data_IF_985700228718
#
_entry.id   IF_985700228718
#
_cell.length_a   1.000
_cell.length_b   1.000
_cell.length_c   1.000
_cell.angle_alpha   90.00
_cell.angle_beta   90.00
_cell.angle_gamma   90.00
#
_symmetry.space_group_name_H-M   'P 1'
#
loop_
_entity.id
_entity.type
_entity.pdbx_description
1 polymer ?
2 water ?
#
# COMPACT_ATOMS: atom_id res chain seq x y z
N UNK A 3 30.54 -27.47 -15.87
CA UNK A 3 29.16 -27.20 -15.39
C UNK A 3 28.94 -25.72 -15.11
N UNK A 4 27.80 -25.14 -15.52
CA UNK A 4 27.70 -23.72 -15.71
C UNK A 4 27.44 -22.99 -14.42
N UNK A 5 27.37 -21.68 -14.57
CA UNK A 5 27.20 -20.80 -13.42
C UNK A 5 25.73 -20.61 -13.04
N UNK A 6 25.46 -19.97 -11.91
CA UNK A 6 24.06 -19.73 -11.52
C UNK A 6 23.34 -18.88 -12.55
N UNK A 7 22.07 -19.26 -12.68
CA UNK A 7 21.09 -18.54 -13.41
C UNK A 7 20.93 -17.13 -12.85
N UNK A 8 20.22 -16.30 -13.60
CA UNK A 8 20.01 -14.89 -13.19
C UNK A 8 19.02 -14.84 -12.04
N UNK A 9 19.03 -13.75 -11.28
CA UNK A 9 17.99 -13.58 -10.26
C UNK A 9 16.61 -13.58 -10.88
N UNK A 10 15.65 -13.92 -10.06
CA UNK A 10 14.30 -13.81 -10.45
C UNK A 10 13.88 -12.35 -10.62
N UNK A 11 12.70 -12.19 -11.20
CA UNK A 11 12.08 -10.90 -11.43
C UNK A 11 11.58 -10.34 -10.10
N UNK A 12 11.29 -9.04 -10.08
CA UNK A 12 10.68 -8.44 -8.90
C UNK A 12 9.37 -9.09 -8.56
N UNK A 13 9.06 -9.06 -7.27
CA UNK A 13 7.75 -9.41 -6.80
C UNK A 13 6.69 -8.40 -7.22
N UNK A 14 5.44 -8.72 -6.90
CA UNK A 14 4.34 -7.79 -7.19
C UNK A 14 4.36 -6.63 -6.18
N UNK A 15 3.61 -5.57 -6.46
CA UNK A 15 3.43 -4.53 -5.46
C UNK A 15 2.88 -5.08 -4.14
N UNK A 16 3.20 -4.35 -3.09
CA UNK A 16 2.58 -4.61 -1.81
C UNK A 16 1.10 -4.28 -1.82
N UNK A 17 0.43 -4.59 -0.71
CA UNK A 17 -1.01 -4.27 -0.60
C UNK A 17 -1.20 -2.77 -0.52
N UNK A 18 -2.40 -2.35 -0.90
CA UNK A 18 -2.78 -0.96 -0.74
C UNK A 18 -2.69 -0.57 0.72
N UNK A 19 -2.29 0.66 0.98
CA UNK A 19 -2.24 1.16 2.32
C UNK A 19 -3.60 1.21 2.99
N UNK A 20 -3.59 1.37 4.30
CA UNK A 20 -4.84 1.44 5.03
C UNK A 20 -5.58 2.73 4.76
N UNK A 21 -6.89 2.74 5.02
CA UNK A 21 -7.65 3.99 4.96
C UNK A 21 -7.05 5.01 5.91
N UNK A 22 -7.26 6.26 5.57
CA UNK A 22 -6.81 7.35 6.39
C UNK A 22 -7.53 7.47 7.72
N UNK A 23 -6.99 8.33 8.60
CA UNK A 23 -7.67 8.67 9.85
C UNK A 23 -11.02 11.62 10.03
N UNK A 24 -12.05 12.12 9.33
CA UNK A 24 -12.12 13.51 9.03
C UNK A 24 -12.36 14.40 10.25
N UNK A 25 -12.27 15.70 10.00
CA UNK A 25 -12.48 16.69 11.07
C UNK A 25 -13.97 16.91 11.31
N UNK A 26 -14.36 17.51 12.45
CA UNK A 26 -15.77 17.83 12.63
C UNK A 26 -16.21 18.88 11.61
N UNK A 27 -17.55 18.87 11.37
CA UNK A 27 -18.19 19.91 10.66
C UNK A 27 -18.26 21.21 11.45
N UNK A 28 -18.85 22.24 10.86
CA UNK A 28 -19.03 23.52 11.55
C UNK A 28 -20.12 23.41 12.62
N UNK A 29 -20.22 24.42 13.48
CA UNK A 29 -21.35 24.48 14.38
C UNK A 29 -22.66 24.52 13.60
N UNK A 30 -23.72 24.02 14.24
CA UNK A 30 -25.04 24.16 13.68
C UNK A 30 -25.51 25.62 13.65
N UNK A 31 -26.60 25.86 12.94
CA UNK A 31 -27.18 27.17 12.94
C UNK A 31 -27.76 27.53 14.31
N UNK A 32 -27.87 28.86 14.62
CA UNK A 32 -28.62 29.31 15.74
C UNK A 32 -30.01 28.74 15.81
N UNK A 33 -30.53 28.73 17.03
CA UNK A 33 -31.95 28.48 17.19
C UNK A 33 -32.79 29.76 17.02
C UNK B 1 27.19 -28.48 -19.82
N UNK B 2 26.83 -29.11 -18.70
CA UNK B 2 25.47 -28.94 -18.20
C UNK B 2 25.21 -27.54 -17.68
N UNK B 3 23.93 -27.15 -17.68
CA UNK B 3 23.57 -25.91 -17.01
C UNK B 3 23.93 -25.83 -15.53
N UNK B 4 24.15 -24.61 -15.08
CA UNK B 4 24.29 -24.28 -13.70
C UNK B 4 22.97 -24.30 -12.95
N UNK B 5 23.05 -23.96 -11.67
CA UNK B 5 21.87 -23.99 -10.82
C UNK B 5 20.95 -22.81 -11.11
N UNK B 6 19.67 -23.14 -10.92
CA UNK B 6 18.67 -22.11 -10.80
C UNK B 6 19.21 -20.94 -9.93
N UNK B 7 18.88 -19.67 -10.32
CA UNK B 7 19.49 -18.40 -9.77
C UNK B 7 18.91 -17.88 -8.44
N UNK B 8 19.41 -16.72 -7.88
CA UNK B 8 18.94 -16.29 -6.58
C UNK B 8 17.56 -15.62 -6.66
N UNK B 9 16.94 -15.42 -5.50
CA UNK B 9 15.62 -14.79 -5.48
C UNK B 9 15.62 -13.40 -6.07
N UNK B 10 14.52 -13.07 -6.73
CA UNK B 10 14.30 -11.72 -7.18
C UNK B 10 14.04 -10.77 -6.02
N UNK B 11 14.05 -9.48 -6.33
CA UNK B 11 13.89 -8.46 -5.29
C UNK B 11 12.41 -8.22 -4.97
N UNK B 12 12.13 -7.56 -3.85
CA UNK B 12 10.73 -7.24 -3.54
C UNK B 12 10.12 -6.35 -4.60
N UNK B 13 8.81 -6.48 -4.73
CA UNK B 13 8.04 -5.53 -5.52
C UNK B 13 8.06 -4.15 -4.85
N UNK B 14 7.50 -3.16 -5.56
CA UNK B 14 7.42 -1.81 -5.01
C UNK B 14 6.35 -1.73 -3.95
N UNK B 15 6.31 -0.61 -3.21
CA UNK B 15 5.22 -0.39 -2.27
C UNK B 15 3.88 -0.44 -3.00
N UNK B 16 2.87 -0.85 -2.23
CA UNK B 16 1.53 -0.75 -2.68
C UNK B 16 1.06 0.68 -2.83
N UNK B 17 -0.11 0.87 -3.41
CA UNK B 17 -0.65 2.20 -3.61
C UNK B 17 -1.11 2.81 -2.28
N UNK B 18 -1.22 4.14 -2.27
CA UNK B 18 -1.76 4.83 -1.11
C UNK B 18 -3.18 4.38 -0.78
N UNK B 19 -3.48 4.33 0.52
CA UNK B 19 -4.81 3.99 0.95
C UNK B 19 -5.85 5.04 0.57
N UNK B 20 -7.12 4.63 0.72
CA UNK B 20 -8.21 5.54 0.43
C UNK B 20 -8.38 6.55 1.56
N UNK B 21 -9.17 7.58 1.32
CA UNK B 21 -9.47 8.53 2.39
C UNK B 21 -10.14 7.84 3.58
N UNK B 22 -9.95 8.43 4.75
CA UNK B 22 -10.61 7.96 5.96
C UNK B 22 -12.12 8.19 5.94
N UNK B 23 -12.77 7.65 6.96
CA UNK B 23 -14.22 7.87 7.16
C UNK B 23 -15.91 11.51 9.11
N UNK B 24 -15.67 12.79 9.34
CA UNK B 24 -15.65 13.34 10.65
C UNK B 24 -17.02 13.37 11.30
N UNK B 25 -17.03 13.74 12.57
CA UNK B 25 -18.28 13.83 13.31
C UNK B 25 -19.00 15.12 12.98
N UNK B 26 -20.31 15.19 13.25
CA UNK B 26 -21.00 16.48 13.19
C UNK B 26 -20.28 17.50 14.08
N UNK B 27 -20.35 18.75 13.66
CA UNK B 27 -19.90 19.84 14.48
C UNK B 27 -20.72 19.99 15.75
N UNK B 28 -20.32 20.96 16.58
CA UNK B 28 -21.05 21.21 17.82
C UNK B 28 -22.41 21.83 17.51
N UNK B 29 -23.36 21.71 18.45
CA UNK B 29 -24.65 22.38 18.25
C UNK B 29 -24.49 23.91 18.13
N UNK B 30 -25.42 24.52 17.37
CA UNK B 30 -25.57 25.94 17.31
C UNK B 30 -26.05 26.46 18.67
N UNK B 31 -25.94 27.76 18.88
CA UNK B 31 -26.43 28.31 20.17
C UNK B 31 -27.92 28.37 20.20
C UNK C 1 27.35 -23.71 -19.30
N UNK C 2 26.12 -23.65 -19.75
CA UNK C 2 25.37 -22.40 -19.71
C UNK C 2 24.90 -22.08 -18.29
N UNK C 3 24.48 -20.86 -18.08
CA UNK C 3 23.88 -20.52 -16.80
C UNK C 3 22.62 -21.32 -16.56
N UNK C 4 22.35 -21.53 -15.30
CA UNK C 4 21.15 -22.17 -14.91
C UNK C 4 19.93 -21.32 -15.20
N UNK C 5 18.76 -21.88 -14.90
CA UNK C 5 17.51 -21.12 -15.08
C UNK C 5 17.42 -19.96 -14.12
N UNK C 6 16.49 -19.03 -14.35
CA UNK C 6 16.32 -17.89 -13.42
C UNK C 6 15.79 -18.36 -12.08
N UNK C 7 16.06 -17.56 -11.09
CA UNK C 7 15.51 -17.74 -9.77
C UNK C 7 14.02 -17.36 -9.65
N UNK C 8 13.51 -17.42 -8.43
CA UNK C 8 12.08 -17.18 -8.24
C UNK C 8 11.77 -15.70 -8.20
N UNK C 9 10.54 -15.31 -8.50
CA UNK C 9 10.14 -13.93 -8.24
C UNK C 9 10.35 -13.57 -6.77
N UNK C 10 10.62 -12.27 -6.57
CA UNK C 10 10.69 -11.74 -5.23
C UNK C 10 9.34 -11.71 -4.53
N UNK C 11 9.37 -11.34 -3.26
CA UNK C 11 8.16 -11.22 -2.46
C UNK C 11 7.39 -9.97 -2.85
N UNK C 12 6.11 -9.89 -2.46
CA UNK C 12 5.39 -8.63 -2.60
C UNK C 12 6.13 -7.54 -1.86
N UNK C 13 5.95 -6.30 -2.37
CA UNK C 13 6.51 -5.14 -1.71
C UNK C 13 5.77 -4.83 -0.38
N UNK C 14 6.25 -3.77 0.27
CA UNK C 14 5.65 -3.35 1.49
C UNK C 14 4.33 -2.66 1.25
N UNK C 15 3.52 -2.51 2.30
CA UNK C 15 2.25 -1.83 2.12
C UNK C 15 2.42 -0.38 1.68
N UNK C 16 1.42 0.13 0.99
CA UNK C 16 1.37 1.52 0.66
C UNK C 16 1.14 2.39 1.87
N UNK C 17 1.29 3.70 1.70
CA UNK C 17 1.09 4.61 2.81
C UNK C 17 -0.37 4.73 3.15
N UNK C 18 -0.63 5.14 4.38
CA UNK C 18 -1.96 5.39 4.85
C UNK C 18 -2.61 6.49 4.01
N UNK C 19 -3.93 6.33 3.76
CA UNK C 19 -4.64 7.33 3.00
C UNK C 19 -4.80 8.65 3.72
N UNK C 20 -5.34 9.62 2.99
CA UNK C 20 -5.51 10.95 3.58
C UNK C 20 -6.65 10.94 4.58
N UNK C 21 -6.71 11.96 5.44
CA UNK C 21 -7.84 12.07 6.36
C UNK C 21 -9.16 12.12 5.59
N UNK C 22 -10.20 11.64 6.28
CA UNK C 22 -11.52 11.70 5.72
C UNK C 22 -12.05 13.12 5.57
N UNK C 23 -13.20 13.23 4.90
CA UNK C 23 -13.88 14.51 4.73
C UNK C 23 -16.86 16.13 7.61
N UNK C 24 -17.25 16.11 8.90
CA UNK C 24 -18.60 15.85 9.24
C UNK C 24 -19.53 16.97 8.83
N UNK C 25 -20.85 16.76 8.99
CA UNK C 25 -21.81 17.79 8.63
C UNK C 25 -21.86 18.84 9.73
N UNK C 26 -22.58 19.92 9.47
CA UNK C 26 -22.86 20.88 10.55
C UNK C 26 -23.47 20.19 11.76
N UNK C 27 -23.23 20.78 12.93
CA UNK C 27 -23.88 20.33 14.14
C UNK C 27 -25.38 20.56 14.10
N UNK C 28 -26.06 20.06 15.13
CA UNK C 28 -27.50 20.30 15.22
C UNK C 28 -27.80 21.77 15.41
N UNK C 29 -28.98 22.22 15.01
CA UNK C 29 -29.39 23.59 15.29
C UNK C 29 -29.51 23.78 16.78
N UNK C 30 -29.30 25.02 17.23
CA UNK C 30 -29.79 25.29 18.54
C UNK C 30 -31.36 25.19 18.62
N UNK C 31 -31.91 24.89 19.81
CA UNK C 31 -33.37 24.72 19.89
C UNK C 31 -34.02 26.06 19.67
#
# INVERSE_FOLDING_TARGET
XPPGPPGPPGPPGPPGPRGPPGXGPPGPPGPPG
XPPGPPGPPGPPGPPGPRGPPGXGPPGPPGPPG
XPPGPPGPPGPPGPPGPRGPPGXGPPGPPGPPG
#
